data_IF_417693903522
#
_entry.id   IF_417693903522
#
_cell.length_a   1.000
_cell.length_b   1.000
_cell.length_c   1.000
_cell.angle_alpha   90.00
_cell.angle_beta   90.00
_cell.angle_gamma   90.00
#
_symmetry.space_group_name_H-M   'P 1'
#
loop_
_entity.id
_entity.type
_entity.pdbx_description
1 polymer ?
#
# COMPACT_ATOMS: atom_id res chain seq x y z
N UNK A 1 -46.61 30.38 49.06
CA UNK A 1 -45.91 30.29 47.75
C UNK A 1 -44.05 29.47 47.78
N UNK A 2 -43.66 28.58 47.21
CA UNK A 2 -42.21 27.75 47.59
C UNK A 2 -42.38 27.31 46.09
N UNK A 3 -42.03 27.90 45.22
CA UNK A 3 -41.34 27.29 44.10
C UNK A 3 -40.05 28.07 43.96
N UNK A 4 -38.90 27.89 44.73
CA UNK A 4 -38.12 27.83 43.94
C UNK A 4 -36.48 27.08 44.20
N UNK A 5 -36.90 25.81 43.95
CA UNK A 5 -35.77 24.63 44.28
C UNK A 5 -35.71 24.49 43.11
N UNK A 6 -36.17 23.86 41.94
CA UNK A 6 -35.91 23.27 40.97
C UNK A 6 -35.72 23.29 39.81
N UNK A 7 -34.70 24.57 39.83
CA UNK A 7 -33.49 25.22 38.91
C UNK A 7 -32.33 24.90 39.22
N UNK A 8 -31.62 24.93 40.29
CA UNK A 8 -30.66 24.22 40.89
C UNK A 8 -30.18 22.90 40.51
N UNK A 9 -30.89 22.05 40.61
CA UNK A 9 -31.07 20.89 40.22
C UNK A 9 -31.16 20.60 38.74
N UNK A 10 -31.62 21.01 38.09
CA UNK A 10 -31.52 21.01 36.55
C UNK A 10 -30.46 21.40 35.97
N UNK A 11 -29.80 22.39 36.57
CA UNK A 11 -28.51 23.02 36.05
C UNK A 11 -27.36 22.28 36.44
N UNK A 12 -27.53 21.68 37.82
CA UNK A 12 -26.40 20.34 38.08
C UNK A 12 -26.09 19.31 37.33
N UNK A 13 -27.37 18.40 37.49
CA UNK A 13 -27.61 17.61 36.32
C UNK A 13 -27.09 17.86 34.75
N UNK A 14 -27.27 19.15 34.14
CA UNK A 14 -26.96 19.09 32.74
C UNK A 14 -25.08 19.48 32.63
N UNK A 15 -24.55 20.00 34.00
CA UNK A 15 -23.24 20.30 34.03
C UNK A 15 -22.29 19.31 33.99
N UNK A 16 -23.22 17.85 34.65
CA UNK A 16 -22.30 16.87 35.20
C UNK A 16 -22.72 16.24 33.88
N UNK A 17 -23.31 16.24 32.72
CA UNK A 17 -23.57 15.43 31.19
C UNK A 17 -22.63 15.87 30.24
N UNK A 18 -22.24 17.40 30.59
CA UNK A 18 -21.37 17.89 30.04
C UNK A 18 -19.65 17.46 29.93
N UNK A 19 -19.55 17.57 31.58
CA UNK A 19 -18.42 16.57 32.09
C UNK A 19 -17.92 15.14 31.21
N UNK A 20 -19.25 14.34 31.78
CA UNK A 20 -19.14 13.20 30.97
C UNK A 20 -18.68 13.24 29.35
N UNK A 21 -19.12 14.06 28.49
CA UNK A 21 -18.94 13.92 27.39
C UNK A 21 -17.30 14.02 26.62
N UNK A 22 -16.76 15.27 27.43
CA UNK A 22 -15.39 15.37 27.23
C UNK A 22 -14.30 14.10 27.81
N UNK A 23 -15.28 13.58 28.54
CA UNK A 23 -13.45 12.85 28.89
C UNK A 23 -13.98 11.60 28.38
N UNK A 24 -14.79 11.49 27.49
CA UNK A 24 -15.19 10.63 26.09
C UNK A 24 -14.23 11.00 24.93
N UNK A 25 -14.54 12.12 24.67
CA UNK A 25 -13.72 12.66 23.47
C UNK A 25 -12.17 12.70 23.58
N UNK A 26 -11.98 12.85 24.82
CA UNK A 26 -10.61 12.89 25.25
C UNK A 26 -9.41 11.87 25.10
N UNK A 27 -10.38 10.86 25.97
CA UNK A 27 -10.38 9.04 25.77
C UNK A 27 -10.07 8.44 24.18
N UNK A 28 -10.92 8.99 23.71
CA UNK A 28 -10.96 9.08 22.10
C UNK A 28 -9.66 9.41 21.61
N UNK A 29 -9.59 10.36 21.61
CA UNK A 29 -8.34 11.30 20.95
C UNK A 29 -7.12 10.58 21.54
N UNK A 30 -7.17 9.93 22.85
CA UNK A 30 -5.63 9.11 23.72
C UNK A 30 -5.13 8.10 22.54
N UNK A 31 -6.55 7.30 22.82
CA UNK A 31 -6.40 5.90 21.54
C UNK A 31 -6.33 6.47 20.07
N UNK A 32 -6.76 7.22 19.83
CA UNK A 32 -6.02 7.66 18.27
C UNK A 32 -4.65 8.04 17.95
N UNK A 33 -4.32 8.21 19.27
CA UNK A 33 -3.07 8.91 19.19
C UNK A 33 -2.41 7.77 19.53
N UNK A 34 -2.50 6.91 20.05
CA UNK A 34 -2.10 5.19 20.85
C UNK A 34 -1.54 4.57 19.03
N UNK A 35 -3.02 4.33 18.49
CA UNK A 35 -2.81 3.66 16.96
C UNK A 35 -1.53 4.56 16.14
N UNK A 36 -1.96 5.56 16.01
CA UNK A 36 -1.24 6.74 15.20
C UNK A 36 0.43 6.26 15.56
N UNK A 37 0.85 6.46 16.55
CA UNK A 37 2.14 6.11 17.07
C UNK A 37 2.64 4.29 16.70
N UNK A 38 1.46 3.91 17.18
CA UNK A 38 1.48 2.11 16.77
C UNK A 38 2.25 1.86 15.47
N UNK A 39 1.50 2.64 14.17
CA UNK A 39 1.59 2.83 12.94
C UNK A 39 2.95 3.00 12.86
N UNK A 40 3.40 4.35 13.18
CA UNK A 40 5.21 5.06 13.02
C UNK A 40 5.65 4.10 13.43
N UNK A 41 5.95 3.18 14.82
CA UNK A 41 6.92 2.22 15.22
C UNK A 41 6.60 0.66 14.05
N UNK A 42 5.26 0.47 14.16
CA UNK A 42 5.43 -0.54 12.89
C UNK A 42 6.17 -0.54 11.70
N UNK A 43 6.03 0.55 11.06
CA UNK A 43 7.00 0.88 9.85
C UNK A 43 8.33 0.85 9.51
N UNK A 44 8.57 1.69 11.12
CA UNK A 44 10.11 1.49 11.64
C UNK A 44 11.01 0.54 11.52
N UNK A 45 10.48 -0.58 12.36
CA UNK A 45 10.38 -1.58 12.96
C UNK A 45 10.42 -2.70 10.99
N UNK A 46 9.80 -2.12 10.16
CA UNK A 46 9.41 -3.30 9.30
C UNK A 46 10.55 -3.02 8.39
N UNK A 47 10.89 -1.20 8.06
CA UNK A 47 12.16 -1.14 7.28
C UNK A 47 13.25 -1.37 7.84
N UNK A 48 14.02 -1.57 9.22
CA UNK A 48 15.06 -1.73 9.74
C UNK A 48 15.21 -3.47 9.39
N UNK A 49 14.04 -4.15 10.02
CA UNK A 49 13.97 -5.73 9.79
C UNK A 49 14.59 -5.67 8.33
N UNK A 50 14.10 -5.27 6.99
CA UNK A 50 14.48 -5.24 5.65
C UNK A 50 15.62 -4.84 5.79
N UNK A 51 16.23 -4.10 6.20
CA UNK A 51 18.06 -3.45 6.11
C UNK A 51 18.59 -4.61 6.90
N UNK A 52 18.46 -5.47 7.91
CA UNK A 52 19.19 -5.92 8.34
C UNK A 52 18.86 -7.24 7.48
N UNK A 53 18.36 -8.05 7.00
CA UNK A 53 18.16 -9.01 6.03
C UNK A 53 19.14 -8.67 4.83
N UNK A 54 18.55 -7.74 4.18
CA UNK A 54 19.29 -7.57 2.92
C UNK A 54 21.48 -7.36 3.75
N UNK A 55 21.45 -6.78 4.67
CA UNK A 55 23.09 -6.72 5.17
C UNK A 55 23.61 -7.82 5.41
N UNK A 56 22.42 -8.64 6.24
CA UNK A 56 23.13 -10.58 5.81
C UNK A 56 23.29 -11.09 4.58
N UNK A 57 22.38 -10.92 4.10
CA UNK A 57 22.53 -11.21 2.73
C UNK A 57 23.85 -11.09 1.59
N UNK A 58 24.27 -9.54 1.85
CA UNK A 58 25.70 -8.86 1.68
C UNK A 58 27.00 -9.79 2.06
N UNK A 59 26.62 -10.02 3.45
CA UNK A 59 27.58 -10.68 3.87
C UNK A 59 28.00 -12.04 3.64
N UNK A 60 26.66 -12.78 3.73
CA UNK A 60 26.89 -13.60 3.17
C UNK A 60 27.50 -13.78 1.51
N UNK A 61 26.99 -13.34 0.65
CA UNK A 61 27.12 -13.06 -0.60
C UNK A 61 28.53 -12.88 -0.77
N UNK A 62 29.06 -11.63 -0.04
CA UNK A 62 30.66 -11.38 -0.04
C UNK A 62 31.61 -12.74 0.05
N UNK A 63 31.21 -13.67 0.96
CA UNK A 63 31.98 -15.21 1.21
C UNK A 63 31.77 -15.59 0.46
N UNK A 64 30.97 -15.76 -0.24
CA UNK A 64 30.68 -17.20 -1.36
C UNK A 64 31.03 -16.15 -2.98
N UNK A 65 31.06 -14.74 -3.07
CA UNK A 65 31.37 -14.54 -4.49
C UNK A 65 32.93 -14.66 -5.00
N UNK A 66 33.77 -14.73 -3.31
CA UNK A 66 35.20 -15.28 -4.06
C UNK A 66 35.69 -16.83 -4.77
N UNK A 67 34.05 -17.32 -4.99
CA UNK A 67 34.82 -18.97 -5.36
C UNK A 67 34.10 -18.91 -6.72
N UNK A 68 33.28 -17.72 -7.39
CA UNK A 68 32.08 -17.65 -8.56
C UNK A 68 32.68 -16.79 -9.21
N UNK A 69 33.77 -16.73 -9.77
CA UNK A 69 34.60 -16.30 -11.22
C UNK A 69 35.21 -17.24 -12.07
N UNK A 70 34.59 -18.40 -12.04
CA UNK A 70 34.58 -19.61 -12.72
C UNK A 70 33.32 -19.73 -13.20
N UNK A 71 33.13 -19.77 -14.23
CA UNK A 71 32.08 -20.16 -15.77
C UNK A 71 30.77 -20.28 -15.70
N UNK A 72 30.05 -19.39 -15.02
CA UNK A 72 28.54 -19.55 -15.45
C UNK A 72 28.71 -18.29 -16.49
N UNK A 73 28.28 -18.56 -17.43
CA UNK A 73 27.64 -17.46 -18.74
C UNK A 73 26.60 -17.11 -18.22
N UNK A 74 26.04 -16.09 -17.50
CA UNK A 74 24.94 -15.02 -17.50
C UNK A 74 24.43 -15.09 -18.82
N UNK A 75 23.68 -15.43 -19.15
CA UNK A 75 22.87 -14.91 -20.95
C UNK A 75 22.35 -13.13 -20.04
N UNK A 76 23.40 -12.23 -20.69
CA UNK A 76 23.19 -10.94 -20.40
C UNK A 76 23.18 -10.15 -21.77
N UNK A 77 22.05 -9.93 -22.22
CA UNK A 77 21.68 -8.90 -23.10
C UNK A 77 22.63 -7.73 -23.06
N UNK A 78 23.04 -7.28 -23.99
CA UNK A 78 23.87 -5.84 -24.67
C UNK A 78 23.00 -5.32 -25.26
N UNK A 79 22.71 -4.27 -24.96
CA UNK A 79 22.11 -2.82 -25.98
C UNK A 79 22.63 -1.97 -26.59
N UNK A 80 22.63 -1.55 -27.80
CA UNK A 80 23.80 -0.36 -28.32
C UNK A 80 22.46 0.15 -29.09
N UNK A 81 23.24 1.17 -29.09
CA UNK A 81 22.19 2.64 -29.96
C UNK A 81 21.69 2.85 -30.62
N UNK A 82 22.34 0.99 -32.14
CA UNK A 82 21.69 1.00 -33.07
C UNK A 82 20.45 0.01 -32.75
N UNK A 83 20.53 -0.53 -31.95
CA UNK A 83 19.15 -1.66 -31.30
C UNK A 83 17.84 -1.12 -31.62
N UNK A 84 17.81 0.59 -31.26
CA UNK A 84 17.28 1.61 -31.06
C UNK A 84 16.77 2.80 -32.15
N UNK A 85 17.82 2.50 -33.27
CA UNK A 85 17.63 3.66 -34.28
C UNK A 85 17.49 2.97 -35.68
N UNK A 86 17.49 1.63 -35.70
CA UNK A 86 17.48 0.50 -36.67
C UNK A 86 15.80 0.56 -37.45
N UNK A 87 15.91 1.41 -38.34
CA UNK A 87 14.48 1.16 -38.95
C UNK A 87 13.82 0.12 -39.10
N UNK A 88 13.50 -0.77 -38.07
CA UNK A 88 13.09 -2.00 -38.28
C UNK A 88 11.52 -2.26 -39.13
N UNK A 89 12.02 -2.93 -40.13
CA UNK A 89 10.75 -3.01 -41.21
C UNK A 89 9.86 -3.37 -40.86
N UNK A 90 9.28 -3.71 -39.93
CA UNK A 90 7.70 -4.47 -39.03
C UNK A 90 7.02 -3.37 -38.91
N UNK A 91 7.40 -1.79 -38.59
CA UNK A 91 6.90 -0.55 -38.93
C UNK A 91 6.27 -0.45 -40.63
N UNK A 92 7.17 -0.78 -41.31
CA UNK A 92 7.19 0.06 -42.98
C UNK A 92 6.22 -1.48 -43.47
N UNK A 93 5.34 -2.49 -43.12
CA UNK A 93 4.53 -3.49 -43.40
C UNK A 93 3.13 -3.44 -43.35
N UNK A 94 2.65 -2.82 -42.27
CA UNK A 94 1.46 -2.68 -41.41
C UNK A 94 1.13 -1.79 -40.84
N UNK A 95 0.23 -1.05 -41.11
CA UNK A 95 -0.61 0.30 -40.44
C UNK A 95 -1.21 -0.39 -38.76
N UNK A 96 -0.28 0.05 -37.91
CA UNK A 96 -0.47 -0.36 -36.04
C UNK A 96 -1.92 0.06 -36.35
N UNK A 97 -3.05 -0.49 -36.40
CA UNK A 97 -4.29 -0.39 -35.58
C UNK A 97 -4.03 -0.19 -34.27
N UNK A 98 -4.07 1.19 -33.66
CA UNK A 98 -4.66 0.85 -32.11
C UNK A 98 -5.48 0.80 -32.28
N UNK A 99 -6.26 -0.40 -31.08
CA UNK A 99 -7.61 0.03 -30.40
C UNK A 99 -7.97 1.23 -30.29
N UNK A 100 -9.18 1.79 -30.67
CA UNK A 100 -9.60 2.90 -29.94
C UNK A 100 -10.16 2.95 -28.61
N UNK A 101 -9.95 4.06 -27.88
CA UNK A 101 -10.23 3.90 -26.16
C UNK A 101 -11.91 3.38 -26.44
N UNK A 102 -11.82 2.61 -25.35
CA UNK A 102 -13.57 1.88 -25.46
C UNK A 102 -14.27 3.14 -24.47
N UNK A 103 -15.06 4.25 -24.85
CA UNK A 103 -15.40 5.27 -23.40
C UNK A 103 -17.26 4.06 -23.75
N UNK A 104 -17.17 3.15 -23.26
CA UNK A 104 -18.94 3.08 -23.28
C UNK A 104 -19.34 3.43 -22.06
N UNK A 105 -20.18 4.70 -21.50
CA UNK A 105 -21.05 4.49 -20.83
C UNK A 105 -22.36 3.52 -20.78
N UNK A 106 -22.49 2.81 -20.39
CA UNK A 106 -23.62 2.44 -20.63
C UNK A 106 -24.03 1.83 -18.81
N UNK A 107 -25.43 2.56 -18.53
CA UNK A 107 -25.89 1.67 -17.02
C UNK A 107 -26.22 0.73 -16.83
N UNK A 108 -26.07 0.34 -15.33
CA UNK A 108 -27.09 -0.73 -14.49
C UNK A 108 -27.42 -2.14 -15.31
N UNK A 109 -26.94 -2.79 -13.92
CA UNK A 109 -27.42 -3.52 -13.28
C UNK A 109 -26.90 -5.36 -13.30
N UNK A 110 -26.50 -5.59 -12.56
CA UNK A 110 -26.97 -7.42 -11.84
C UNK A 110 -26.36 -8.67 -12.28
N UNK A 111 -25.51 -8.90 -11.35
CA UNK A 111 -25.61 -10.31 -10.72
C UNK A 111 -24.34 -11.15 -11.71
N UNK A 112 -23.51 -11.73 -10.93
CA UNK A 112 -22.40 -13.06 -11.69
C UNK A 112 -21.72 -12.99 -12.97
N UNK A 113 -20.61 -12.63 -13.08
CA UNK A 113 -19.19 -13.64 -13.45
C UNK A 113 -17.78 -13.59 -12.47
N UNK A 114 -17.68 -14.22 -12.42
CA UNK A 114 -16.49 -14.29 -11.65
C UNK A 114 -15.28 -14.85 -13.48
N UNK A 115 -14.28 -13.50 -13.43
CA UNK A 115 -14.07 -13.72 -14.13
C UNK A 115 -12.42 -12.55 -14.07
N UNK A 116 -12.23 -12.56 -12.77
CA UNK A 116 -10.92 -11.98 -12.58
C UNK A 116 -9.90 -12.85 -11.45
N UNK A 117 -10.06 -13.79 -11.89
CA UNK A 117 -8.84 -15.30 -11.19
C UNK A 117 -7.79 -15.34 -12.18
N UNK A 118 -7.21 -14.40 -11.86
CA UNK A 118 -5.69 -14.81 -12.56
C UNK A 118 -4.76 -16.13 -11.23
N UNK A 119 -4.70 -17.28 -11.68
CA UNK A 119 -4.59 -18.00 -11.01
C UNK A 119 -2.76 -17.86 -11.54
N UNK A 120 -2.22 -17.18 -9.97
CA UNK A 120 -1.34 -17.27 -9.63
C UNK A 120 0.20 -18.61 -8.97
N UNK A 121 -0.54 -19.78 -9.41
CA UNK A 121 0.06 -20.90 -9.16
C UNK A 121 1.56 -21.23 -9.56
N UNK A 122 2.38 -20.46 -9.25
CA UNK A 122 4.09 -20.73 -9.37
C UNK A 122 4.69 -22.07 -8.92
N UNK A 123 4.56 -23.12 -9.29
CA UNK A 123 5.28 -24.40 -9.07
C UNK A 123 6.30 -24.24 -8.85
N UNK A 124 7.28 -24.69 -8.07
CA UNK A 124 8.83 -24.18 -8.02
C UNK A 124 9.38 -25.59 -8.89
#
# INVERSE_FOLDING_TARGET
>A
MKHGRNKAVLVEMENDRKALNREDDDQQEEEKMEKFFALIRSFGEARDRRRRELNEMEMTKSKKTRKLESGQSTWVPSFKWEDFTEDVEFIRRAPLIFPAPCNKKEDKKDEEDNEGDLDLKLTL
#
